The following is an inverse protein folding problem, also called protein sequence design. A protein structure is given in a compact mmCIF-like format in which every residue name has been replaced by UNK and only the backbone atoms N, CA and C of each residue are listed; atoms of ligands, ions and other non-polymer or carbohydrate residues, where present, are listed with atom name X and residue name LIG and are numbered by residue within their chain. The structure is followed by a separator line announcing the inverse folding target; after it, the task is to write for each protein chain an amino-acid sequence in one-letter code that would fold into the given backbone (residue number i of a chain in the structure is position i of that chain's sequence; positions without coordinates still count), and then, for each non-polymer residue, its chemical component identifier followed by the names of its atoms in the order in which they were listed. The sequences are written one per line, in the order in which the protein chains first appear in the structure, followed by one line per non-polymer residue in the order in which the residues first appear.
data_IF_352619060443
#
_entry.id   IF_352619060443
#
_cell.length_a   1.000
_cell.length_b   1.000
_cell.length_c   1.000
_cell.angle_alpha   90.00
_cell.angle_beta   90.00
_cell.angle_gamma   90.00
#
_symmetry.space_group_name_H-M   'P 1'
#
loop_
_entity.id
_entity.type
_entity.pdbx_description
1 polymer ?
#
# COMPACT_ATOMS: atom_id res chain seq x y z
N UNK A 1 22.17 -0.58 -52.41
CA UNK A 1 22.60 -1.42 -51.49
C UNK A 1 23.21 -0.77 -50.30
N UNK A 2 22.54 -0.22 -49.59
CA UNK A 2 23.17 0.56 -48.38
C UNK A 2 24.03 -0.82 -47.58
N UNK A 3 24.96 -0.26 -46.53
CA UNK A 3 25.74 -0.92 -45.70
C UNK A 3 25.02 -0.89 -44.49
N UNK A 4 24.92 -2.56 -44.59
CA UNK A 4 24.25 -2.63 -42.82
C UNK A 4 25.05 -2.51 -42.24
N UNK A 5 24.69 -1.44 -41.04
CA UNK A 5 24.76 -1.28 -39.46
C UNK A 5 25.15 -2.46 -38.77
N UNK A 6 26.53 -2.41 -38.16
CA UNK A 6 26.85 -3.28 -37.16
C UNK A 6 26.52 -3.22 -35.80
N UNK A 7 25.39 -3.68 -35.10
CA UNK A 7 25.28 -3.17 -33.86
C UNK A 7 26.83 -3.38 -32.95
N UNK A 8 26.99 -2.41 -31.99
CA UNK A 8 27.97 -2.30 -31.50
C UNK A 8 27.89 -3.38 -29.93
N UNK A 9 28.41 -4.40 -30.38
CA UNK A 9 28.83 -5.49 -29.36
C UNK A 9 29.05 -5.50 -27.82
N UNK A 10 29.98 -3.81 -27.53
CA UNK A 10 29.90 -3.86 -25.83
C UNK A 10 28.87 -3.14 -25.22
N UNK A 11 27.76 -2.63 -25.85
CA UNK A 11 26.64 -1.86 -24.78
C UNK A 11 25.37 -2.95 -24.43
N UNK A 12 25.22 -4.11 -24.92
CA UNK A 12 24.91 -5.28 -24.70
C UNK A 12 25.21 -6.33 -23.44
N UNK A 13 26.48 -6.21 -23.40
CA UNK A 13 26.70 -6.89 -22.09
C UNK A 13 26.81 -6.16 -20.82
N UNK A 14 27.37 -4.84 -20.76
CA UNK A 14 27.00 -4.01 -19.86
C UNK A 14 25.70 -3.55 -19.65
N UNK A 15 24.66 -3.80 -20.09
CA UNK A 15 23.61 -3.57 -19.92
C UNK A 15 22.75 -4.82 -19.15
N UNK A 16 23.13 -5.61 -19.53
CA UNK A 16 22.89 -7.34 -19.39
C UNK A 16 23.43 -7.45 -17.57
N UNK A 17 24.68 -7.15 -17.47
CA UNK A 17 25.75 -7.12 -16.09
C UNK A 17 24.79 -6.34 -14.81
N UNK A 18 23.81 -4.68 -15.58
CA UNK A 18 23.37 -4.18 -14.39
C UNK A 18 22.45 -4.76 -13.75
N UNK A 19 21.47 -5.24 -15.15
CA UNK A 19 20.34 -5.86 -15.36
C UNK A 19 20.52 -7.40 -13.89
N UNK A 20 21.59 -8.65 -14.73
CA UNK A 20 21.39 -9.25 -13.80
C UNK A 20 21.92 -8.84 -11.67
N UNK A 21 22.74 -7.89 -11.81
CA UNK A 21 23.50 -7.69 -10.66
C UNK A 21 22.10 -7.23 -9.65
N UNK A 22 20.84 -6.38 -10.55
CA UNK A 22 19.57 -5.68 -9.64
C UNK A 22 18.92 -6.85 -9.44
N UNK A 23 18.82 -7.97 -9.57
CA UNK A 23 17.73 -9.15 -9.37
C UNK A 23 18.82 -9.65 -8.64
N UNK A 24 19.82 -10.19 -8.45
CA UNK A 24 20.63 -10.92 -7.60
C UNK A 24 20.24 -10.28 -6.12
N UNK A 25 20.39 -8.87 -6.11
CA UNK A 25 20.22 -8.09 -4.76
C UNK A 25 18.85 -8.07 -4.46
N UNK A 26 17.63 -8.47 -5.26
CA UNK A 26 16.76 -8.71 -5.33
C UNK A 26 16.21 -9.66 -4.47
N UNK A 27 16.78 -10.83 -5.24
CA UNK A 27 16.51 -11.38 -4.34
C UNK A 27 17.20 -12.36 -3.00
N UNK A 28 18.37 -11.41 -2.84
CA UNK A 28 19.00 -11.30 -1.56
C UNK A 28 18.14 -10.65 -0.30
N UNK A 29 17.49 -9.55 -0.91
CA UNK A 29 16.49 -9.04 0.39
C UNK A 29 15.48 -10.35 0.62
N UNK A 30 14.60 -10.50 -0.18
CA UNK A 30 13.58 -11.17 -0.47
C UNK A 30 14.11 -12.42 0.56
N UNK A 31 15.31 -13.42 0.07
CA UNK A 31 15.91 -14.26 1.16
C UNK A 31 15.59 -13.60 2.70
N UNK A 32 16.64 -13.09 2.73
CA UNK A 32 16.90 -12.38 4.23
C UNK A 32 15.71 -11.59 5.02
N UNK A 33 14.76 -10.79 4.53
CA UNK A 33 13.42 -10.90 4.87
C UNK A 33 12.68 -12.15 5.42
N UNK A 34 12.61 -12.84 4.35
CA UNK A 34 12.27 -13.97 5.00
C UNK A 34 12.83 -14.58 6.08
N UNK A 35 13.79 -15.02 5.95
CA UNK A 35 14.76 -15.76 7.01
C UNK A 35 14.33 -14.31 8.62
N UNK A 36 14.44 -13.73 8.25
CA UNK A 36 13.92 -12.45 9.79
C UNK A 36 12.66 -12.97 9.99
N UNK A 37 11.45 -12.95 9.75
CA UNK A 37 9.43 -13.74 9.06
C UNK A 37 10.19 -14.88 10.13
N UNK A 38 10.48 -15.65 9.48
CA UNK A 38 10.62 -17.35 9.75
C UNK A 38 11.18 -17.11 11.37
N UNK A 39 12.11 -16.48 11.38
CA UNK A 39 13.01 -16.48 12.97
C UNK A 39 12.15 -15.84 13.72
N UNK A 40 11.42 -14.93 13.81
CA UNK A 40 10.47 -14.31 14.41
C UNK A 40 9.11 -15.37 14.54
N UNK A 41 8.71 -15.80 13.56
CA UNK A 41 7.65 -16.87 14.14
C UNK A 41 8.34 -18.43 14.66
N UNK A 42 9.34 -18.67 14.28
CA UNK A 42 9.91 -19.44 15.12
C UNK A 42 10.44 -18.95 16.35
N UNK A 43 10.51 -18.00 17.01
CA UNK A 43 10.73 -17.36 18.27
C UNK A 43 9.89 -17.09 18.91
N UNK A 44 8.41 -17.95 18.72
CA UNK A 44 7.03 -17.77 19.29
C UNK A 44 6.37 -16.12 18.71
N UNK A 45 6.89 -15.40 18.51
CA UNK A 45 6.54 -13.67 18.73
C UNK A 45 4.70 -13.65 17.84
N UNK A 46 4.28 -14.74 17.17
CA UNK A 46 3.15 -14.25 16.03
C UNK A 46 1.66 -14.32 17.44
N UNK A 47 1.55 -15.50 18.23
CA UNK A 47 0.36 -15.43 19.06
C UNK A 47 0.53 -13.82 19.82
N UNK A 48 1.72 -13.30 20.13
CA UNK A 48 1.73 -12.21 20.98
C UNK A 48 1.03 -11.29 19.99
N UNK A 49 1.17 -11.19 18.56
CA UNK A 49 0.71 -10.05 17.37
C UNK A 49 -0.54 -10.55 16.68
N UNK A 50 -1.23 -12.04 16.82
CA UNK A 50 -2.35 -12.20 16.40
C UNK A 50 -3.55 -11.70 17.23
N UNK A 51 -3.39 -11.20 18.48
CA UNK A 51 -4.31 -10.28 19.72
C UNK A 51 -4.43 -8.89 19.02
N UNK A 52 -3.23 -8.32 18.36
CA UNK A 52 -3.43 -6.80 18.12
C UNK A 52 -4.98 -6.34 17.34
N UNK A 53 -4.86 -5.99 17.88
CA UNK A 53 -6.41 -5.14 16.74
C UNK A 53 -5.30 -4.24 15.62
N UNK A 54 -4.04 -3.76 15.70
CA UNK A 54 -3.33 -2.88 14.82
C UNK A 54 -3.34 -3.44 13.49
N UNK A 55 -2.83 -4.95 13.83
CA UNK A 55 -2.53 -5.85 12.80
C UNK A 55 -3.02 -6.91 12.14
N UNK A 56 -4.55 -7.58 13.43
CA UNK A 56 -5.33 -8.45 12.46
C UNK A 56 -7.29 -7.71 12.73
N UNK A 57 -7.29 -7.57 11.88
CA UNK A 57 -8.77 -6.66 11.83
C UNK A 57 -9.83 -7.90 11.68
N UNK A 58 -10.80 -7.43 11.35
CA UNK A 58 -12.16 -8.49 11.26
C UNK A 58 -12.04 -9.22 9.76
N UNK A 59 -11.25 -8.22 9.00
CA UNK A 59 -11.53 -8.94 7.91
C UNK A 59 -9.72 -9.28 7.54
N UNK A 60 -8.66 -9.26 8.11
CA UNK A 60 -7.55 -9.66 8.20
C UNK A 60 -6.94 -10.21 8.90
N UNK A 61 -7.15 -10.77 9.57
CA UNK A 61 -6.99 -12.34 11.19
C UNK A 61 -7.31 -13.27 10.95
N UNK A 62 -6.22 -13.97 11.44
CA UNK A 62 -5.82 -15.51 10.82
C UNK A 62 -6.71 -16.27 11.71
N UNK A 63 -6.97 -15.63 12.89
CA UNK A 63 -7.53 -16.02 13.81
C UNK A 63 -9.65 -16.49 13.53
N UNK A 64 -9.74 -15.49 13.18
CA UNK A 64 -11.21 -15.71 12.31
C UNK A 64 -11.03 -16.62 11.41
N UNK A 65 -9.83 -16.78 10.70
CA UNK A 65 -9.74 -17.71 9.40
C UNK A 65 -9.82 -18.91 10.10
N UNK A 66 -9.03 -19.25 11.34
CA UNK A 66 -8.90 -20.39 11.98
C UNK A 66 -10.35 -21.04 12.02
N UNK A 67 -11.11 -19.85 13.08
CA UNK A 67 -12.78 -20.06 13.49
C UNK A 67 -13.58 -20.08 12.53
N UNK A 68 -13.31 -19.63 10.60
CA UNK A 68 -13.48 -19.86 9.93
C UNK A 68 -13.85 -21.34 9.15
N UNK A 69 -12.73 -21.94 9.56
CA UNK A 69 -12.32 -23.31 8.85
C UNK A 69 -12.84 -23.98 9.97
N UNK A 70 -13.16 -24.20 11.09
CA UNK A 70 -13.49 -24.81 12.06
C UNK A 70 -14.64 -24.92 12.08
N UNK A 71 -15.73 -24.17 11.87
CA UNK A 71 -17.06 -24.26 11.56
C UNK A 71 -17.52 -24.74 10.10
N UNK A 72 -16.46 -24.65 9.04
CA UNK A 72 -16.75 -25.13 7.74
C UNK A 72 -16.56 -26.98 8.17
N UNK A 73 -15.63 -27.05 8.75
CA UNK A 73 -15.28 -28.58 9.18
C UNK A 73 -16.59 -29.49 9.99
N UNK A 74 -17.23 -28.23 10.92
CA UNK A 74 -18.63 -28.86 11.62
C UNK A 74 -19.59 -28.51 10.57
N UNK A 75 -19.65 -28.70 9.54
CA UNK A 75 -21.10 -28.37 8.95
C UNK A 75 -21.65 -26.77 8.74
N UNK A 76 -21.02 -25.86 9.72
CA UNK A 76 -21.51 -24.74 9.47
C UNK A 76 -21.39 -23.87 8.52
N UNK A 77 -22.09 -22.94 7.52
CA UNK A 77 -21.48 -21.91 7.25
C UNK A 77 -20.44 -20.40 8.07
N UNK A 78 -19.26 -20.53 7.80
CA UNK A 78 -18.08 -19.64 8.20
C UNK A 78 -19.09 -18.30 8.24
N UNK A 79 -19.91 -17.74 7.70
CA UNK A 79 -20.81 -16.67 6.77
C UNK A 79 -22.33 -16.56 7.71
N UNK A 80 -22.72 -17.22 8.51
CA UNK A 80 -23.52 -17.83 9.12
C UNK A 80 -24.15 -16.63 10.48
N UNK A 81 -22.68 -16.28 11.01
CA UNK A 81 -22.82 -15.31 12.15
C UNK A 81 -21.71 -14.36 11.91
N UNK A 82 -20.96 -13.72 13.13
CA UNK A 82 -19.67 -13.29 13.49
C UNK A 82 -18.48 -13.38 13.05
N UNK A 83 -18.11 -15.05 13.06
CA UNK A 83 -17.13 -14.99 13.77
C UNK A 83 -16.22 -14.59 11.86
N UNK A 84 -16.57 -15.14 10.54
CA UNK A 84 -15.45 -15.08 9.82
C UNK A 84 -16.18 -13.75 8.97
N UNK A 85 -15.63 -13.16 8.41
CA UNK A 85 -15.50 -11.88 7.47
C UNK A 85 -14.97 -11.49 5.87
N UNK A 86 -13.74 -12.54 5.90
CA UNK A 86 -12.86 -12.23 5.01
C UNK A 86 -13.43 -12.89 3.68
N UNK A 87 -12.86 -12.62 2.94
CA UNK A 87 -12.86 -13.26 1.36
C UNK A 87 -12.90 -14.47 1.40
N UNK A 88 -14.09 -15.19 1.17
CA UNK A 88 -13.99 -16.70 0.49
C UNK A 88 -12.91 -17.83 0.19
N UNK A 89 -12.22 -17.34 -1.01
CA UNK A 89 -11.19 -17.54 -1.36
C UNK A 89 -10.21 -18.04 -0.67
N UNK A 90 -9.75 -17.37 0.71
CA UNK A 90 -9.13 -17.12 1.45
C UNK A 90 -9.53 -18.97 2.40
N UNK A 91 -10.13 -18.93 2.92
CA UNK A 91 -10.68 -20.12 3.50
C UNK A 91 -9.37 -21.46 3.33
N UNK A 92 -10.18 -21.96 1.75
CA UNK A 92 -9.02 -22.79 1.11
C UNK A 92 -7.96 -23.00 0.93
N UNK A 93 -7.49 -21.44 0.57
CA UNK A 93 -5.91 -20.95 0.05
C UNK A 93 -5.26 -20.52 1.16
N UNK A 94 -5.53 -20.17 2.33
CA UNK A 94 -4.49 -20.08 3.53
C UNK A 94 -4.89 -21.36 4.72
N UNK A 95 -5.92 -22.05 4.63
CA UNK A 95 -6.22 -22.77 5.64
C UNK A 95 -5.43 -24.33 5.90
N UNK A 96 -4.74 -24.73 4.69
CA UNK A 96 -3.89 -25.73 5.02
C UNK A 96 -2.79 -25.60 6.00
N UNK A 97 -2.23 -24.22 6.02
CA UNK A 97 -1.13 -23.26 6.72
C UNK A 97 -1.93 -22.95 8.65
N UNK A 98 -2.90 -22.31 8.39
CA UNK A 98 -2.92 -21.27 9.01
C UNK A 98 -2.84 -22.13 10.44
N UNK A 99 -3.53 -23.51 10.73
CA UNK A 99 -3.32 -23.93 11.93
C UNK A 99 -2.10 -24.26 12.01
N UNK A 100 -0.87 -24.03 11.37
CA UNK A 100 0.28 -24.93 11.95
C UNK A 100 1.13 -23.34 12.77
N UNK A 101 2.18 -23.39 13.66
CA UNK A 101 2.69 -22.85 14.82
C UNK A 101 3.24 -21.66 14.01
N UNK A 102 4.47 -22.65 12.80
CA UNK A 102 5.42 -21.46 12.22
C UNK A 102 4.57 -21.70 10.71
N UNK A 103 4.27 -22.75 9.73
CA UNK A 103 3.80 -22.02 8.48
C UNK A 103 2.59 -21.49 8.29
N UNK A 104 1.64 -20.94 8.82
CA UNK A 104 1.07 -19.71 8.53
C UNK A 104 1.70 -18.69 8.09
N UNK A 105 2.88 -18.40 8.39
CA UNK A 105 3.37 -17.30 7.96
C UNK A 105 3.74 -17.78 6.48
N UNK A 106 3.89 -18.54 5.71
CA UNK A 106 3.93 -18.87 4.46
C UNK A 106 3.58 -18.23 3.22
N UNK A 107 1.93 -18.18 3.81
CA UNK A 107 1.23 -17.08 2.29
C UNK A 107 1.67 -15.69 2.56
N UNK A 108 1.83 -15.03 3.37
CA UNK A 108 2.43 -13.67 3.67
C UNK A 108 3.95 -13.61 2.99
N UNK A 109 4.64 -15.05 3.10
CA UNK A 109 6.03 -14.35 2.53
C UNK A 109 6.22 -14.92 1.08
N UNK A 110 4.81 -15.77 0.50
CA UNK A 110 4.53 -15.60 -0.65
C UNK A 110 4.12 -14.50 -1.02
N UNK A 111 3.51 -13.75 -0.75
CA UNK A 111 2.60 -12.16 -0.95
C UNK A 111 4.22 -11.50 -1.23
N UNK A 112 4.68 -10.77 0.13
CA UNK A 112 5.97 -10.45 0.21
C UNK A 112 6.76 -10.58 -0.68
N UNK A 113 7.26 -11.68 -0.76
CA UNK A 113 7.98 -11.47 -2.42
C UNK A 113 7.77 -11.15 -3.76
N UNK A 114 6.16 -11.41 -3.99
CA UNK A 114 5.66 -10.95 -4.87
C UNK A 114 5.37 -9.30 -5.30
N UNK A 115 4.64 -8.87 -3.71
CA UNK A 115 5.23 -7.30 -3.85
C UNK A 115 6.59 -7.13 -3.85
N UNK A 116 7.23 -7.67 -3.61
CA UNK A 116 9.32 -7.22 -3.65
C UNK A 116 9.58 -7.14 -5.17
N UNK A 117 9.04 -8.30 -6.06
CA UNK A 117 9.55 -8.81 -7.70
C UNK A 117 8.71 -7.40 -8.44
N UNK A 118 6.98 -7.03 -8.04
CA UNK A 118 6.75 -5.83 -8.52
C UNK A 118 7.24 -4.78 -7.73
N UNK A 119 7.76 -4.30 -6.96
CA UNK A 119 8.12 -3.05 -7.04
C UNK A 119 9.94 -2.95 -7.69
N UNK A 120 10.12 -4.00 -7.46
CA UNK A 120 11.94 -4.43 -8.72
C UNK A 120 11.59 -3.85 -9.91
N UNK A 121 10.31 -4.24 -10.09
CA UNK A 121 9.99 -4.39 -11.62
C UNK A 121 9.59 -3.22 -11.90
N UNK A 122 8.78 -2.22 -11.05
CA UNK A 122 8.35 -0.94 -11.34
C UNK A 122 9.41 -0.15 -10.88
N UNK A 123 10.57 -0.11 -10.22
CA UNK A 123 11.80 0.44 -10.07
C UNK A 123 12.78 0.76 -11.47
N UNK A 124 12.73 -0.10 -12.05
CA UNK A 124 13.48 -1.05 -12.82
C UNK A 124 12.61 0.29 -14.55
N UNK A 125 11.52 0.31 -14.32
CA UNK A 125 11.16 1.12 -15.41
C UNK A 125 10.64 2.88 -15.32
N UNK A 126 11.21 2.80 -13.76
CA UNK A 126 11.34 4.32 -13.84
C UNK A 126 12.50 4.89 -14.09
N UNK A 127 13.61 3.62 -13.82
CA UNK A 127 15.00 4.51 -13.92
C UNK A 127 15.17 3.73 -15.49
N UNK A 128 14.50 2.98 -16.38
CA UNK A 128 14.89 3.39 -17.72
C UNK A 128 14.73 4.39 -18.50
N UNK A 129 16.39 4.87 -18.92
CA UNK A 129 16.37 6.23 -19.61
C UNK A 129 16.88 7.01 -18.68
N UNK A 130 16.70 7.31 -17.62
CA UNK A 130 17.09 8.09 -16.56
C UNK A 130 19.03 8.20 -16.38
N UNK A 131 19.77 9.19 -17.33
CA UNK A 131 20.67 10.10 -17.07
C UNK A 131 20.84 10.21 -15.71
N UNK A 132 20.22 10.56 -14.48
CA UNK A 132 20.39 9.83 -13.25
C UNK A 132 21.15 8.81 -12.59
N UNK A 133 22.13 8.62 -12.03
CA UNK A 133 21.93 7.58 -11.06
C UNK A 133 21.01 6.69 -10.70
N UNK A 134 20.75 5.65 -10.21
CA UNK A 134 19.76 4.60 -10.03
C UNK A 134 19.51 5.16 -8.68
N UNK A 135 18.29 5.52 -8.39
CA UNK A 135 17.96 6.16 -6.91
C UNK A 135 18.84 5.22 -5.96
N UNK A 136 19.26 5.48 -5.15
CA UNK A 136 20.63 4.77 -3.79
C UNK A 136 19.85 3.77 -2.79
N UNK A 137 18.97 3.99 -3.49
CA UNK A 137 17.96 2.47 -2.53
C UNK A 137 16.85 1.95 -3.34
N UNK A 138 16.59 0.35 -3.14
CA UNK A 138 15.86 -0.19 -3.52
C UNK A 138 14.56 -0.79 -2.77
N UNK A 139 13.00 -0.40 -3.84
CA UNK A 139 11.91 -0.21 -3.72
C UNK A 139 11.55 -1.44 -2.78
N UNK A 140 12.28 -2.59 -3.04
CA UNK A 140 12.10 -3.91 -2.42
C UNK A 140 12.15 -3.87 -1.25
N UNK A 141 13.64 -3.53 -1.20
CA UNK A 141 14.15 -3.59 0.19
C UNK A 141 13.78 -2.62 1.35
N UNK A 142 13.00 -1.39 1.03
CA UNK A 142 12.26 -0.35 1.82
C UNK A 142 10.75 -1.35 2.16
N UNK A 143 10.02 -1.90 1.64
CA UNK A 143 8.93 -2.62 1.58
C UNK A 143 8.90 -3.99 2.46
N UNK A 144 10.37 -4.72 2.24
CA UNK A 144 10.28 -6.06 3.21
C UNK A 144 10.86 -5.70 4.63
N UNK A 145 11.73 -5.11 4.06
CA UNK A 145 12.71 -4.10 5.98
C UNK A 145 11.16 -3.53 6.52
N UNK A 146 10.28 -2.76 6.06
CA UNK A 146 9.51 -2.24 6.41
C UNK A 146 8.99 -2.95 7.71
N UNK A 147 9.17 -2.21 9.29
CA UNK A 147 8.72 -2.94 10.72
C UNK A 147 6.80 -3.24 10.61
N UNK A 148 5.94 -2.89 9.81
CA UNK A 148 5.24 -2.90 9.94
C UNK A 148 4.26 -3.69 9.00
N UNK A 149 5.08 -3.96 7.60
CA UNK A 149 4.95 -5.47 6.92
C UNK A 149 5.41 -6.11 7.56
N UNK A 150 6.71 -6.77 8.01
CA UNK A 150 6.96 -7.60 8.95
C UNK A 150 6.10 -8.34 10.27
N UNK A 151 5.99 -6.43 11.08
CA UNK A 151 4.34 -7.11 11.69
C UNK A 151 3.48 -7.80 11.56
N UNK A 152 2.91 -7.27 10.00
CA UNK A 152 1.90 -7.76 9.49
C UNK A 152 2.03 -8.80 9.13
N UNK A 153 3.01 -9.33 8.20
CA UNK A 153 3.38 -10.73 8.16
C UNK A 153 3.01 -11.59 9.08
N UNK A 154 4.03 -11.39 10.30
CA UNK A 154 3.96 -12.35 11.56
C UNK A 154 3.13 -12.35 12.55
N UNK A 155 2.11 -11.54 12.43
CA UNK A 155 0.74 -11.52 13.26
C UNK A 155 -0.55 -12.25 12.42
N UNK A 156 -0.24 -12.54 11.49
CA UNK A 156 -0.55 -13.43 10.55
C UNK A 156 -1.96 -12.71 9.71
N UNK A 157 -1.59 -11.89 9.39
CA UNK A 157 -2.49 -10.91 8.73
C UNK A 157 -2.54 -11.00 7.41
N UNK A 158 -3.78 -11.38 6.79
CA UNK A 158 -3.80 -11.64 5.13
C UNK A 158 -3.57 -10.14 4.05
N UNK A 159 -3.12 -9.07 5.31
CA UNK A 159 -2.75 -7.38 4.22
C UNK A 159 -1.71 -7.86 3.16
N UNK A 160 -0.64 -8.81 3.65
CA UNK A 160 0.18 -8.59 2.48
C UNK A 160 -0.18 -9.34 1.33
N UNK A 161 -1.36 -10.11 1.56
CA UNK A 161 -2.27 -10.50 -0.16
C UNK A 161 -2.58 -9.76 -0.95
N UNK A 162 -3.24 -8.46 -0.35
CA UNK A 162 -3.79 -7.29 -0.83
C UNK A 162 -2.94 -6.30 -0.93
N UNK A 163 -1.44 -6.66 -0.39
CA UNK A 163 -0.15 -5.13 -0.91
C UNK A 163 0.37 -5.96 -2.03
N UNK A 164 0.67 -7.56 -2.24
CA UNK A 164 1.17 -7.44 -3.24
C UNK A 164 0.04 -7.69 -4.78
N UNK A 165 -1.02 -7.95 -4.41
CA UNK A 165 -2.04 -7.37 -5.62
C UNK A 165 -2.16 -6.06 -5.96
N UNK A 166 -2.00 -5.32 -5.04
CA UNK A 166 -2.37 -3.71 -5.46
C UNK A 166 -0.76 -3.74 -6.15
N UNK A 167 0.27 -3.69 -5.53
CA UNK A 167 1.68 -3.64 -5.98
C UNK A 167 1.70 -4.29 -7.59
N UNK A 168 1.63 -5.17 -7.79
CA UNK A 168 1.40 -6.26 -9.22
C UNK A 168 0.39 -5.70 -10.19
N UNK A 169 -0.71 -4.77 -9.92
CA UNK A 169 -1.69 -4.01 -11.01
C UNK A 169 -0.90 -2.71 -11.24
N UNK A 170 -0.20 -2.27 -9.81
CA UNK A 170 0.46 -1.01 -10.43
C UNK A 170 1.53 -1.29 -10.89
N UNK A 171 2.85 -2.00 -11.36
CA UNK A 171 3.99 -2.35 -11.98
C UNK A 171 3.51 -2.66 -13.46
N UNK A 172 2.36 -3.82 -13.32
CA UNK A 172 1.56 -3.72 -14.46
C UNK A 172 1.19 -2.72 -15.27
N UNK A 173 0.11 -1.91 -14.64
CA UNK A 173 -0.22 -0.97 -15.47
C UNK A 173 0.78 0.24 -15.73
N UNK A 174 1.96 0.58 -14.95
CA UNK A 174 3.08 0.74 -15.93
C UNK A 174 4.15 0.30 -17.02
N UNK A 175 3.92 -0.65 -16.96
CA UNK A 175 4.28 -1.57 -17.87
C UNK A 175 3.58 -1.32 -19.22
N UNK A 176 2.51 -1.06 -19.41
CA UNK A 176 1.61 -0.59 -20.07
C UNK A 176 0.80 -1.94 -20.72
N UNK A 177 0.45 -3.16 -19.89
CA UNK A 177 0.20 -4.38 -19.53
C UNK A 177 -1.32 -4.21 -19.15
N UNK A 178 -2.02 -4.03 -19.97
CA UNK A 178 -3.56 -4.31 -19.65
C UNK A 178 -4.17 -5.25 -19.08
N UNK A 179 -4.28 -6.12 -19.47
CA UNK A 179 -5.01 -7.29 -19.08
C UNK A 179 -3.68 -7.82 -17.66
N UNK A 180 -2.81 -7.78 -17.18
CA UNK A 180 -2.21 -7.98 -15.96
C UNK A 180 -2.78 -7.04 -15.05
N UNK A 181 -2.58 -5.75 -15.58
CA UNK A 181 -3.24 -4.61 -14.13
C UNK A 181 -4.69 -5.14 -14.19
N UNK A 182 -5.11 -5.27 -14.47
CA UNK A 182 -6.59 -5.28 -14.29
C UNK A 182 -7.07 -6.58 -13.57
N UNK A 183 -6.17 -8.26 -13.87
CA UNK A 183 -5.88 -8.94 -13.04
C UNK A 183 -5.64 -8.67 -11.54
N UNK A 184 -4.49 -8.29 -10.89
CA UNK A 184 -4.02 -7.08 -10.20
C UNK A 184 -4.68 -6.37 -9.75
N UNK A 185 -5.96 -5.60 -10.56
CA UNK A 185 -7.21 -5.18 -9.88
C UNK A 185 -7.96 -5.60 -9.53
N UNK A 186 -8.31 -6.74 -9.96
CA UNK A 186 -9.46 -7.84 -9.44
C UNK A 186 -9.08 -8.76 -8.28
N UNK A 187 -8.20 -9.03 -8.08
CA UNK A 187 -7.58 -10.07 -7.13
C UNK A 187 -7.54 -8.68 -5.83
N UNK A 188 -7.30 -7.48 -6.11
CA UNK A 188 -6.96 -6.25 -4.90
C UNK A 188 -8.44 -6.08 -4.34
N UNK A 189 -9.39 -5.91 -5.24
CA UNK A 189 -10.62 -6.02 -5.27
C UNK A 189 -11.26 -7.26 -4.56
N UNK A 190 -10.86 -8.21 -4.70
CA UNK A 190 -11.75 -9.29 -4.08
C UNK A 190 -11.27 -9.83 -2.32
N UNK A 191 -10.12 -8.60 -2.47
CA UNK A 191 -9.47 -9.00 -1.15
C UNK A 191 -9.93 -8.39 0.04
N UNK A 192 -9.94 -7.10 -0.52
CA UNK A 192 -10.36 -5.37 0.20
C UNK A 192 -11.27 -5.53 -0.50
N UNK A 193 -12.25 -4.29 -0.36
CA UNK A 193 -13.24 -4.00 -0.65
C UNK A 193 -12.87 -2.91 -1.74
N UNK A 194 -11.91 -1.88 -0.81
CA UNK A 194 -11.87 -0.84 -0.95
C UNK A 194 -11.35 0.00 -2.51
N UNK A 195 -10.82 -1.10 -3.56
CA UNK A 195 -10.90 -1.18 -5.11
C UNK A 195 -12.38 -1.03 -5.64
N UNK A 196 -13.31 -0.93 -4.50
CA UNK A 196 -14.88 -0.87 -5.59
C UNK A 196 -15.29 0.54 -6.24
N UNK A 197 -13.87 1.10 -6.50
CA UNK A 197 -13.78 2.10 -7.61
C UNK A 197 -14.28 1.27 -8.89
N UNK A 198 -14.22 -0.27 -9.00
CA UNK A 198 -15.14 -0.78 -10.07
C UNK A 198 -16.19 -2.01 -10.12
N UNK A 199 -17.00 -1.50 -9.44
CA UNK A 199 -17.87 -2.79 -9.80
C UNK A 199 -18.21 -3.45 -9.19
N UNK A 200 -19.30 -3.64 -8.23
CA UNK A 200 -20.37 -4.42 -7.04
C UNK A 200 -19.88 -5.84 -7.52
N UNK A 201 -20.28 -6.73 -6.57
CA UNK A 201 -21.63 -7.37 -5.92
C UNK A 201 -21.59 -7.03 -4.38
N UNK A 202 -22.85 -7.03 -4.19
CA UNK A 202 -23.52 -6.42 -2.94
C UNK A 202 -23.74 -7.24 -2.14
N UNK A 203 -23.95 -8.77 -2.45
CA UNK A 203 -24.62 -10.19 -1.65
C UNK A 203 -23.37 -10.88 -0.68
N UNK A 204 -21.80 -10.83 -1.21
CA UNK A 204 -20.93 -11.12 -0.20
C UNK A 204 -20.04 -10.10 0.45
N UNK A 205 -20.61 -8.73 -0.21
CA UNK A 205 -19.99 -7.35 0.54
C UNK A 205 -20.88 -6.70 1.46
N UNK A 206 -22.13 -7.38 1.86
CA UNK A 206 -22.99 -6.69 2.84
C UNK A 206 -22.35 -6.59 3.79
N UNK A 207 -21.69 -7.28 4.80
CA UNK A 207 -20.96 -7.21 5.78
C UNK A 207 -19.67 -5.83 5.86
N UNK A 208 -19.05 -5.81 4.79
CA UNK A 208 -18.07 -4.67 4.83
C UNK A 208 -18.58 -3.27 4.47
N UNK A 209 -19.74 -3.30 3.95
CA UNK A 209 -20.21 -1.99 3.19
C UNK A 209 -21.44 -1.54 4.73
N UNK A 210 -21.96 -2.67 5.17
CA UNK A 210 -22.81 -2.01 6.63
C UNK A 210 -22.04 -2.10 7.40
N UNK A 211 -20.68 -2.16 7.49
CA UNK A 211 -19.89 -2.61 9.24
C UNK A 211 -20.67 -2.61 9.77
N UNK A 212 -20.89 -3.84 10.44
CA UNK A 212 -22.01 -4.56 11.32
C UNK A 212 -21.46 -5.03 12.40
N UNK A 213 -19.69 -5.66 12.00
CA UNK A 213 -19.18 -5.60 13.44
C UNK A 213 -18.34 -4.74 13.32
N UNK A 214 -18.38 -3.62 14.70
CA UNK A 214 -17.68 -2.51 15.33
C UNK A 214 -16.11 -2.87 16.31
N UNK A 215 -15.78 -4.10 16.32
CA UNK A 215 -14.70 -4.46 17.20
C UNK A 215 -13.27 -3.62 16.73
N UNK A 216 -12.90 -2.75 17.75
CA UNK A 216 -11.64 -2.04 18.05
C UNK A 216 -10.46 -2.35 16.72
N UNK A 217 -10.48 -1.18 15.77
CA UNK A 217 -9.36 -1.19 14.96
C UNK A 217 -8.70 -0.02 15.00
N UNK A 218 -7.68 0.06 14.15
CA UNK A 218 -6.89 1.82 13.96
C UNK A 218 -7.62 2.82 12.68
N UNK A 219 -8.67 2.63 12.38
CA UNK A 219 -9.85 3.25 11.27
C UNK A 219 -10.77 3.65 12.51
N UNK A 220 -11.23 5.00 11.33
CA UNK A 220 -12.62 5.72 12.04
C UNK A 220 -14.17 4.81 12.17
N UNK A 221 -13.96 3.64 11.91
CA UNK A 221 -15.10 3.32 11.87
C UNK A 221 -15.52 2.71 13.06
N UNK A 222 -15.02 2.48 13.80
CA UNK A 222 -15.72 1.19 14.72
C UNK A 222 -16.06 2.27 16.03
N UNK A 223 -15.37 2.99 16.30
CA UNK A 223 -15.84 3.65 17.49
C UNK A 223 -17.19 4.41 17.45
N UNK A 224 -17.09 5.66 15.94
CA UNK A 224 -18.18 6.64 15.29
C UNK A 224 -19.05 5.57 15.27
N UNK A 225 -19.18 4.54 14.80
CA UNK A 225 -20.60 3.85 14.47
C UNK A 225 -20.80 2.69 15.67
N UNK A 226 -20.24 2.50 16.71
CA UNK A 226 -20.41 2.02 18.18
C UNK A 226 -21.55 3.45 19.20
N UNK A 227 -20.83 4.39 18.64
CA UNK A 227 -21.73 5.82 19.28
C UNK A 227 -22.87 6.36 18.94
N UNK A 228 -22.94 5.92 17.30
CA UNK A 228 -24.27 6.51 16.38
C UNK A 228 -25.52 5.91 16.67
N UNK A 229 -26.75 6.81 16.52
CA UNK A 229 -27.85 6.08 16.80
C UNK A 229 -27.98 5.33 15.32
N UNK A 230 -29.02 4.16 15.63
CA UNK A 230 -29.47 3.23 14.48
C UNK A 230 -29.70 4.36 13.26
N UNK A 231 -30.57 5.36 13.50
CA UNK A 231 -31.17 5.95 12.65
C UNK A 231 -30.40 6.25 11.67
N UNK A 232 -29.12 7.14 12.15
CA UNK A 232 -28.37 7.95 11.50
C UNK A 232 -27.38 6.89 10.63
N UNK A 233 -27.25 5.98 11.14
CA UNK A 233 -25.87 4.67 10.63
C UNK A 233 -25.84 4.75 9.09
N UNK A 234 -26.97 4.46 8.51
CA UNK A 234 -27.06 4.56 7.01
C UNK A 234 -26.61 5.75 5.83
N UNK A 235 -26.70 6.65 6.80
CA UNK A 235 -27.02 7.87 6.26
C UNK A 235 -24.69 8.01 6.57
N UNK A 236 -24.57 8.02 7.67
CA UNK A 236 -22.80 8.21 7.96
C UNK A 236 -22.42 7.35 7.07
N UNK A 237 -22.59 5.74 6.71
CA UNK A 237 -21.86 5.03 5.87
C UNK A 237 -21.88 4.89 4.33
N UNK A 238 -22.85 5.77 3.81
CA UNK A 238 -23.23 6.45 2.39
C UNK A 238 -22.59 7.54 2.35
N UNK A 239 -22.12 8.59 3.51
CA UNK A 239 -21.25 9.55 3.65
C UNK A 239 -19.71 9.10 3.81
N UNK A 240 -19.27 8.07 4.44
CA UNK A 240 -17.90 7.55 4.60
C UNK A 240 -17.48 7.04 3.34
N UNK A 241 -18.45 5.99 3.08
CA UNK A 241 -17.73 5.22 2.00
C UNK A 241 -17.74 5.61 0.36
N UNK A 242 -18.50 6.99 0.42
CA UNK A 242 -18.65 7.98 -0.98
C UNK A 242 -17.56 8.80 -0.96
N UNK A 243 -16.89 9.60 -0.09
CA UNK A 243 -15.94 10.50 0.59
C UNK A 243 -14.67 9.74 -0.22
N UNK A 244 -13.98 8.50 0.13
CA UNK A 244 -13.12 7.56 -0.37
C UNK A 244 -13.41 7.51 -2.03
N UNK A 245 -14.15 7.76 -2.45
CA UNK A 245 -14.62 7.82 -3.61
C UNK A 245 -14.55 8.94 -5.05
N UNK A 246 -14.85 10.25 -3.81
CA UNK A 246 -15.23 11.33 -4.17
C UNK A 246 -13.83 12.14 -4.52
N UNK A 247 -12.57 12.05 -4.02
CA UNK A 247 -10.83 11.89 -4.00
C UNK A 247 -10.61 11.26 -5.48
N UNK A 248 -10.95 10.44 -5.63
CA UNK A 248 -10.13 9.19 -6.71
C UNK A 248 -10.27 10.35 -8.14
N UNK A 249 -11.44 10.79 -8.74
CA UNK A 249 -11.54 11.14 -9.92
C UNK A 249 -11.40 12.53 -10.00
N UNK A 250 -11.12 13.76 -8.69
CA UNK A 250 -10.80 14.58 -9.02
C UNK A 250 -9.15 14.61 -9.39
N UNK A 251 -8.29 13.97 -8.43
CA UNK A 251 -6.77 13.42 -7.90
C UNK A 251 -6.31 12.68 -9.24
N UNK A 252 -7.42 11.68 -9.87
CA UNK A 252 -6.98 11.18 -11.29
C UNK A 252 -7.02 12.44 -12.23
N UNK A 253 -8.01 13.51 -12.22
CA UNK A 253 -8.03 14.04 -13.32
C UNK A 253 -6.74 15.03 -13.17
N UNK A 254 -6.51 15.77 -12.22
CA UNK A 254 -5.28 16.55 -11.71
C UNK A 254 -4.10 16.39 -12.40
N UNK A 255 -3.42 14.91 -11.65
CA UNK A 255 -2.71 14.41 -11.45
C UNK A 255 -2.18 13.17 -12.87
N UNK A 256 -2.60 13.50 -13.91
CA UNK A 256 -2.88 12.53 -14.61
C UNK A 256 -1.61 12.45 -15.63
N UNK A 257 -0.96 13.16 -15.16
CA UNK A 257 0.48 13.75 -15.91
C UNK A 257 1.67 12.90 -14.63
N UNK A 258 1.47 12.49 -13.79
CA UNK A 258 1.93 12.08 -12.90
C UNK A 258 0.95 10.76 -12.10
N UNK A 259 0.74 9.74 -13.12
CA UNK A 259 -0.26 8.85 -12.55
C UNK A 259 0.25 8.17 -11.48
N UNK A 260 1.39 7.87 -10.66
CA UNK A 260 1.99 7.18 -10.00
C UNK A 260 1.86 8.32 -8.52
N UNK A 261 2.12 9.62 -8.60
CA UNK A 261 1.77 10.26 -7.16
C UNK A 261 0.03 10.41 -7.06
N UNK A 262 -0.30 10.04 -8.26
CA UNK A 262 -1.93 9.88 -8.03
C UNK A 262 -1.99 8.82 -7.33
N UNK A 263 -1.68 7.54 -7.70
CA UNK A 263 -1.86 5.88 -7.22
C UNK A 263 -1.45 6.20 -5.34
N UNK A 264 -0.15 6.49 -4.94
CA UNK A 264 0.30 6.97 -3.65
C UNK A 264 -0.81 7.71 -2.97
N UNK A 265 -1.25 8.94 -3.51
CA UNK A 265 -2.53 9.45 -2.85
C UNK A 265 -3.67 8.44 -2.42
N UNK A 266 -3.99 7.59 -3.37
CA UNK A 266 -5.18 7.52 -3.51
C UNK A 266 -4.98 6.04 -2.37
N UNK A 267 -3.58 5.38 -2.40
CA UNK A 267 -3.52 4.85 -0.77
C UNK A 267 -3.16 5.05 0.36
N UNK A 268 -3.26 6.34 0.45
CA UNK A 268 -3.70 6.70 1.94
C UNK A 268 -4.81 7.14 2.13
N UNK A 269 -5.47 7.95 1.31
CA UNK A 269 -7.40 7.92 1.12
C UNK A 269 -7.72 6.97 1.32
N UNK A 270 -7.09 5.65 1.14
CA UNK A 270 -7.60 4.24 0.96
C UNK A 270 -7.44 3.62 2.16
N UNK A 271 -6.53 3.63 3.20
CA UNK A 271 -6.12 3.54 4.27
C UNK A 271 -6.76 4.48 5.13
N UNK A 272 -7.60 5.58 4.91
CA UNK A 272 -8.20 6.73 5.90
C UNK A 272 -9.63 6.19 6.12
N UNK A 273 -9.85 5.60 4.98
CA UNK A 273 -11.69 5.26 4.98
C UNK A 273 -12.26 4.32 4.48
N UNK A 274 -10.80 3.22 4.67
CA UNK A 274 -11.18 1.68 4.99
C UNK A 274 -11.91 1.37 5.91
N UNK A 275 -12.94 0.84 6.35
CA UNK A 275 -13.64 0.54 7.33
C UNK A 275 -12.49 -0.06 8.72
N UNK A 276 -12.01 -0.72 8.07
CA UNK A 276 -11.55 -2.42 8.67
C UNK A 276 -9.70 -2.14 8.14
N UNK A 277 -8.94 -0.76 8.77
CA UNK A 277 -7.69 -0.42 8.03
C UNK A 277 -6.75 -1.29 9.07
N UNK A 278 -5.58 -1.59 8.41
CA UNK A 278 -4.57 -2.47 9.18
C UNK A 278 -3.09 -2.05 9.33
N UNK A 279 -2.56 -2.12 10.04
CA UNK A 279 -0.58 -1.73 9.82
C UNK A 279 -0.08 -2.29 8.46
N UNK A 280 -1.16 -2.93 7.79
CA UNK A 280 -0.05 -3.22 6.63
C UNK A 280 -1.17 -2.47 5.35
N UNK A 281 -1.84 -1.77 5.40
CA UNK A 281 -2.43 -0.86 4.71
C UNK A 281 -1.38 0.10 4.73
N UNK A 282 -0.45 1.04 6.05
CA UNK A 282 0.39 1.87 6.24
C UNK A 282 1.70 1.53 5.84
N UNK A 283 1.88 -0.42 5.73
CA UNK A 283 3.15 -0.38 5.50
C UNK A 283 3.49 -0.44 4.16
N UNK A 284 2.34 -0.49 3.01
CA UNK A 284 2.72 -0.24 1.60
C UNK A 284 2.44 1.69 1.32
N UNK A 285 1.85 2.23 1.59
CA UNK A 285 2.14 3.64 0.90
C UNK A 285 3.42 4.33 1.79
N UNK A 286 3.70 3.66 3.15
CA UNK A 286 5.54 4.23 3.48
C UNK A 286 6.03 3.95 2.97
N UNK A 287 6.09 2.75 2.24
CA UNK A 287 7.43 2.08 1.34
C UNK A 287 7.14 2.73 0.17
N UNK A 288 6.37 3.24 -0.68
CA UNK A 288 6.51 3.98 -1.47
C UNK A 288 6.59 5.58 -1.73
N UNK A 289 6.09 6.31 -0.49
CA UNK A 289 6.98 7.59 -0.29
C UNK A 289 8.09 8.34 -0.51
N UNK A 290 9.38 7.35 -0.22
CA UNK A 290 10.74 7.35 -1.09
C UNK A 290 10.54 8.07 -2.17
N UNK A 291 9.83 7.54 -2.92
CA UNK A 291 9.77 7.91 -4.56
C UNK A 291 9.22 9.19 -4.73
N UNK A 292 8.96 10.02 -3.72
CA UNK A 292 9.03 11.16 -3.70
C UNK A 292 10.13 12.59 -2.41
N UNK A 293 10.90 11.78 -2.42
CA UNK A 293 12.10 12.71 -1.81
C UNK A 293 12.22 14.00 -1.81
N UNK A 294 12.21 14.72 -2.84
CA UNK A 294 12.08 16.00 -3.34
C UNK A 294 10.55 16.84 -2.85
N UNK A 295 9.59 15.83 -2.92
CA UNK A 295 8.80 16.86 -1.73
C UNK A 295 8.41 16.52 -0.76
N UNK A 296 9.16 15.38 -0.32
CA UNK A 296 9.13 14.83 1.37
C UNK A 296 10.15 15.68 1.71
N UNK A 297 11.23 16.16 1.09
CA UNK A 297 12.15 17.27 1.86
C UNK A 297 11.40 18.71 1.93
N UNK A 298 10.49 18.97 1.52
CA UNK A 298 9.64 19.99 1.48
C UNK A 298 8.17 20.57 2.76
N UNK A 299 8.16 19.06 3.18
CA UNK A 299 7.70 19.32 4.28
C UNK A 299 7.92 19.91 5.13
N UNK A 300 6.85 20.96 6.12
CA UNK A 300 7.46 21.73 6.83
C UNK A 300 8.07 21.40 8.35
N UNK A 301 8.04 20.14 8.21
CA UNK A 301 8.72 19.05 9.67
C UNK A 301 9.52 18.27 9.75
N UNK A 302 10.49 17.77 10.17
CA UNK A 302 11.38 16.97 9.73
C UNK A 302 10.67 15.72 10.44
N UNK A 303 10.13 16.37 12.11
CA UNK A 303 9.48 15.36 12.75
C UNK A 303 8.16 14.85 12.35
N UNK A 304 7.57 15.22 11.24
CA UNK A 304 6.26 15.10 10.82
C UNK A 304 5.98 13.59 10.59
N UNK A 305 7.17 12.78 10.13
CA UNK A 305 7.04 11.45 9.64
C UNK A 305 7.26 10.41 10.99
N UNK A 306 7.92 11.04 12.15
CA UNK A 306 8.45 10.56 13.39
C UNK A 306 7.64 10.53 14.56
N UNK A 307 6.33 11.79 14.27
CA UNK A 307 5.31 11.19 15.17
C UNK A 307 4.11 10.56 14.39
N UNK A 308 3.88 10.16 12.92
CA UNK A 308 3.34 8.80 12.82
C UNK A 308 3.60 7.63 12.90
N UNK A 309 5.13 7.67 12.84
CA UNK A 309 5.72 6.13 13.90
C UNK A 309 5.35 6.02 14.96
N UNK A 310 5.30 7.43 15.90
CA UNK A 310 5.27 7.62 17.47
C UNK A 310 3.90 6.66 17.87
N UNK A 311 3.35 8.13 17.18
CA UNK A 311 1.72 7.14 17.27
C UNK A 311 1.53 5.53 17.09
N UNK A 312 1.81 5.19 16.40
CA UNK A 312 1.46 3.76 15.69
C UNK A 312 2.33 2.27 16.85
N UNK A 313 3.45 2.88 17.22
CA UNK A 313 4.36 2.05 17.65
C UNK A 313 4.07 2.19 19.62
N UNK A 314 4.35 3.63 19.74
CA UNK A 314 4.16 4.19 21.36
C UNK A 314 2.89 4.20 21.56
N UNK A 315 2.00 5.25 21.52
CA UNK A 315 1.20 5.31 22.40
C UNK A 315 -0.26 4.55 21.46
N UNK A 316 -0.52 4.12 20.58
CA UNK A 316 -1.62 3.15 20.16
C UNK A 316 -1.35 2.11 21.18
N UNK A 317 -0.71 1.01 21.49
CA UNK A 317 0.00 -0.19 22.15
C UNK A 317 -0.37 0.11 23.77
N UNK A 318 0.17 1.46 23.81
CA UNK A 318 0.05 2.06 25.16
C UNK A 318 -1.25 2.33 25.74
N UNK A 319 -1.91 2.86 24.97
CA UNK A 319 -3.46 3.43 25.25
C UNK A 319 -4.50 2.08 25.46
N UNK A 320 -4.07 1.02 24.05
CA UNK A 320 -4.65 -0.30 24.02
C UNK A 320 -3.79 -1.20 25.65
N UNK A 321 -3.32 -0.98 25.61
CA UNK A 321 -2.85 -1.94 27.03
C UNK A 321 -3.47 -1.34 28.47
N UNK A 322 -3.48 0.13 28.56
CA UNK A 322 -4.40 1.04 29.54
C UNK A 322 -5.71 0.71 29.50
N UNK A 323 -6.24 0.35 28.62
CA UNK A 323 -7.63 -0.07 28.33
C UNK A 323 -8.01 -1.32 28.53
N UNK A 324 -7.54 -2.34 28.04
CA UNK A 324 -7.93 -3.56 28.00
C UNK A 324 -7.06 -4.46 29.48
N UNK A 325 -6.16 -4.02 29.47
CA UNK A 325 -5.12 -5.25 31.04
C UNK A 325 -4.90 -3.93 31.79
N UNK A 326 -4.64 -2.77 32.51
CA UNK A 326 -4.66 -2.32 33.34
C UNK A 326 -5.89 -1.61 33.83
N UNK A 327 -6.72 -1.09 32.88
CA UNK A 327 -8.55 -0.50 33.44
C UNK A 327 -8.17 0.71 33.33
N UNK A 328 -7.08 1.67 33.84
CA UNK A 328 -7.14 2.68 34.03
C UNK A 328 -7.63 3.60 32.62
N UNK A 329 -7.67 3.29 31.42
CA UNK A 329 -8.26 4.03 30.34
C UNK A 329 -9.39 3.51 29.70
N UNK A 330 -10.29 4.01 29.01
CA UNK A 330 -11.15 3.64 28.17
C UNK A 330 -11.39 3.40 26.75
N UNK A 331 -12.03 3.55 25.77
CA UNK A 331 -11.92 3.01 24.56
C UNK A 331 -12.18 4.60 23.46
N UNK A 332 -12.23 5.52 25.03
CA UNK A 332 -12.19 7.15 24.07
C UNK A 332 -10.60 7.28 23.79
N UNK A 333 -10.11 6.88 24.90
CA UNK A 333 -8.52 7.07 24.93
C UNK A 333 -7.94 6.40 23.45
N UNK A 334 -8.23 4.95 23.47
CA UNK A 334 -7.62 4.43 22.07
C UNK A 334 -8.42 5.00 21.02
N UNK A 335 -9.86 5.19 21.00
CA UNK A 335 -10.19 6.16 19.33
C UNK A 335 -9.50 7.33 19.00
N UNK A 336 -9.16 7.99 20.55
CA UNK A 336 -8.45 9.46 20.33
C UNK A 336 -7.05 9.64 19.35
N UNK A 337 -6.41 8.20 19.73
CA UNK A 337 -4.93 8.20 19.12
C UNK A 337 -5.57 7.74 17.67
N UNK A 338 -6.47 7.09 17.24
CA UNK A 338 -6.62 6.29 16.13
C UNK A 338 -7.74 7.85 15.15
N UNK A 339 -8.14 8.65 15.55
CA UNK A 339 -8.34 9.92 15.16
C UNK A 339 -7.02 10.93 14.79
N UNK A 340 -6.06 10.66 16.06
CA UNK A 340 -4.65 11.73 15.55
C UNK A 340 -3.78 11.16 14.21
N UNK A 341 -3.92 9.90 14.32
CA UNK A 341 -3.58 9.17 13.04
C UNK A 341 -4.40 9.23 11.98
N UNK A 342 -5.34 9.31 11.79
CA UNK A 342 -6.54 9.69 10.62
C UNK A 342 -6.00 11.30 10.43
N UNK A 343 -6.12 12.34 11.76
CA UNK A 343 -5.43 13.40 10.86
C UNK A 343 -3.73 13.77 10.80
N UNK A 344 -3.25 13.06 11.23
CA UNK A 344 -1.85 13.25 10.48
C UNK A 344 -1.40 11.96 9.40
N UNK A 345 -2.56 11.40 8.48
CA UNK A 345 -2.74 10.62 7.40
C UNK A 345 -3.08 12.00 6.33
N UNK A 346 -4.52 12.67 6.87
CA UNK A 346 -4.93 13.55 5.88
C UNK A 346 -3.68 15.01 5.79
N UNK A 347 -3.14 15.36 6.70
CA UNK A 347 -2.08 16.28 7.21
C UNK A 347 -0.73 16.02 6.27
N UNK A 348 -0.29 14.66 6.29
CA UNK A 348 0.58 13.94 5.31
C UNK A 348 0.48 14.41 3.94
N UNK A 349 -1.34 13.65 3.18
CA UNK A 349 -1.55 13.66 2.05
C UNK A 349 -1.81 15.17 1.76
N UNK A 350 -1.97 16.56 2.75
CA UNK A 350 -2.11 17.69 2.55
C UNK A 350 -0.89 18.38 1.84
N UNK A 351 -0.26 18.08 2.79
CA UNK A 351 1.53 18.28 2.52
C UNK A 351 2.07 17.78 0.94
N UNK A 352 2.32 16.67 0.61
CA UNK A 352 2.53 15.94 -0.33
C UNK A 352 1.42 16.94 -1.44
N UNK A 353 0.26 16.83 -1.08
CA UNK A 353 -0.09 17.70 -2.67
C UNK A 353 0.09 19.46 -3.05
N UNK A 354 -0.13 19.95 -1.74
CA UNK A 354 0.99 20.82 -1.83
C UNK A 354 2.23 21.35 -2.19
N UNK A 355 3.02 20.56 -1.62
CA UNK A 355 4.55 20.20 -2.10
C UNK A 355 4.58 19.92 -4.03
N UNK A 356 3.91 19.24 -4.35
CA UNK A 356 3.67 18.41 -5.65
C UNK A 356 3.17 19.63 -6.33
N UNK A 357 2.00 20.08 -6.16
CA UNK A 357 1.38 21.49 -6.96
C UNK A 357 2.30 22.69 -7.10
N UNK A 358 3.10 23.14 -6.04
CA UNK A 358 3.97 24.16 -5.88
C UNK A 358 5.14 23.61 -7.18
N UNK A 359 5.54 22.72 -7.08
CA UNK A 359 6.48 22.64 -7.43
C UNK A 359 6.27 22.23 -9.65
N UNK A 360 5.04 22.24 -9.62
CA UNK A 360 4.52 21.83 -10.70
C UNK A 360 4.52 23.76 -11.11
N UNK A 361 3.75 24.17 -10.26
CA UNK A 361 3.97 26.03 -10.84
C UNK A 361 5.46 26.40 -10.80
N UNK A 362 6.42 26.03 -9.99
CA UNK A 362 7.18 26.53 -10.37
C UNK A 362 8.10 26.02 -11.39
N UNK A 363 7.93 24.98 -12.36
CA UNK A 363 8.38 24.42 -13.41
C UNK A 363 7.42 25.35 -14.61
N UNK A 364 6.46 25.66 -14.28
CA UNK A 364 5.20 26.61 -15.01
C UNK A 364 5.99 28.04 -15.35
N UNK A 365 6.47 28.57 -14.68
CA UNK A 365 7.21 29.81 -14.40
C UNK A 365 8.60 29.57 -15.10
N UNK A 366 9.38 28.67 -14.68
CA UNK A 366 10.73 28.27 -15.21
C UNK A 366 10.57 28.64 -16.69
N UNK A 367 9.33 27.61 -17.07
CA UNK A 367 9.16 27.72 -18.94
C UNK A 367 8.67 29.33 -19.23
N UNK A 368 8.05 29.64 -18.57
CA UNK A 368 7.48 30.93 -19.05
C UNK A 368 8.68 32.38 -19.32
N UNK A 369 9.59 32.12 -18.41
CA UNK A 369 10.50 32.49 -17.88
C UNK A 369 12.19 32.60 -19.39
N UNK A 370 12.17 31.54 -19.85
CA UNK A 370 13.20 31.23 -21.00
C UNK A 370 12.66 32.50 -22.08
N UNK A 371 13.37 33.00 -22.35
CA UNK A 371 13.41 33.74 -23.74
C UNK A 371 13.31 32.58 -25.01
N UNK A 372 12.61 33.08 -25.62
CA UNK A 372 12.91 32.41 -27.11
C UNK A 372 13.63 32.79 -27.69
N UNK A 373 14.76 32.41 -27.89
CA UNK A 373 15.95 33.01 -28.58
C UNK A 373 15.69 33.10 -30.09
N UNK A 374 15.43 33.99 -31.06
CA UNK A 374 15.07 34.21 -31.93
C UNK A 374 15.74 33.21 -32.78
N UNK A 375 15.28 31.96 -33.31
CA UNK A 375 15.83 31.05 -35.06
C UNK A 375 16.83 32.22 -35.29
N UNK A 376 17.85 32.40 -35.76
CA UNK A 376 19.04 32.64 -36.62
C UNK A 376 18.54 31.81 -37.28
N UNK A 377 18.07 32.07 -38.42
CA UNK A 377 17.95 31.36 -39.67
C UNK A 377 19.24 31.63 -40.17
N UNK A 378 20.15 30.14 -40.03
CA UNK A 378 20.93 29.93 -40.87
C UNK A 378 21.13 29.29 -42.33
N UNK A 379 20.98 29.82 -43.96
CA UNK A 379 20.72 29.75 -44.70
C UNK A 379 21.82 28.16 -45.25
N UNK A 380 21.89 27.26 -44.28
CA UNK A 380 22.83 25.92 -44.76
C UNK A 380 22.38 24.80 -43.56
N UNK A 381 21.05 24.39 -43.98
CA UNK A 381 20.97 23.00 -43.22
C UNK A 381 22.01 21.91 -43.38
N UNK A 382 21.14 21.02 -43.00
CA UNK A 382 20.81 20.23 -41.72
C UNK A 382 21.34 19.67 -40.48
N UNK A 383 21.05 19.62 -39.43
CA UNK A 383 21.53 18.82 -38.14
C UNK A 383 20.93 18.95 -37.35
N UNK A 384 20.38 17.49 -36.64
CA UNK A 384 20.38 17.85 -34.74
C UNK A 384 18.79 17.77 -34.29
N UNK A 385 18.45 16.31 -34.35
CA UNK A 385 17.97 16.36 -32.45
C UNK A 385 17.08 17.25 -31.92
N UNK A 386 15.67 16.88 -31.58
CA UNK A 386 14.78 17.51 -30.99
C UNK A 386 15.03 15.97 -29.52
N UNK A 387 15.34 16.96 -28.37
CA UNK A 387 15.06 16.34 -27.35
C UNK A 387 14.05 17.31 -26.13
N UNK A 388 13.28 16.55 -25.91
CA UNK A 388 12.19 17.21 -24.87
C UNK A 388 13.00 17.40 -23.64
N UNK A 389 13.43 18.08 -22.88
CA UNK A 389 13.20 18.15 -21.36
C UNK A 389 12.45 17.72 -20.34
N UNK A 390 12.26 16.65 -19.56
CA UNK A 390 11.42 16.09 -18.51
C UNK A 390 10.44 16.80 -17.49
#
# INVERSE_FOLDING_TARGET
MPPQATPCSGCGARATDRQDFGWHITCLHIAGASAVRLGLAWLGVGPSLQDRIEIATPLTSLTRLREGLFLMQYGSSPYAGSAYHAAPLLLPLLGSTASHPILYILPGLVADALAALSLAHLQRQLTRGSTRPAVGYSLAALYLWNPLAILACCGGSSAPLENAAGLFALASAVAVNAPFAAFGIVCAAYLSLHPLTLMVPIAVYGHILLVKDNTPNIGLYWYLFTQMFPEFRIAALVFLHTAALLFTVPLSWRFRHRPLFACVCQLIINALFKPYPSIGDIALYMALLPLFTAQLARLQSSLFLVNGFLLLSGLGPAMWHLWMHVGSANANFFYAITLLLGAWQVLLLAQLLGATLECDWQLQQASQKQPVTPEVTDPRGPQQTRSYPP
#
